data_IF_512860800543
#
_entry.id   IF_512860800543
#
_cell.length_a   1.000
_cell.length_b   1.000
_cell.length_c   1.000
_cell.angle_alpha   90.00
_cell.angle_beta   90.00
_cell.angle_gamma   90.00
#
_symmetry.space_group_name_H-M   'P 1'
#
loop_
_entity.id
_entity.type
_entity.pdbx_description
1 polymer ?
#
# COMPACT_ATOMS: atom_id res chain seq x y z
N UNK A 1 18.65 11.75 1.33
CA UNK A 1 17.56 11.35 1.34
C UNK A 1 17.51 10.10 2.47
N UNK A 2 16.86 10.89 3.56
CA UNK A 2 16.97 10.24 4.75
C UNK A 2 15.75 8.92 4.73
N UNK A 3 16.79 7.73 4.50
CA UNK A 3 16.58 6.12 5.46
C UNK A 3 16.35 6.10 6.67
N UNK A 4 15.28 6.46 7.18
CA UNK A 4 14.93 6.23 8.87
C UNK A 4 13.82 5.22 8.80
N UNK A 5 14.02 4.15 8.59
CA UNK A 5 13.45 2.76 9.16
C UNK A 5 13.42 2.90 10.70
N UNK A 6 12.89 3.78 11.84
CA UNK A 6 12.93 3.66 12.92
C UNK A 6 11.40 2.69 13.38
N UNK A 7 12.11 1.72 13.27
CA UNK A 7 10.68 0.62 13.82
C UNK A 7 10.00 0.60 15.00
N UNK A 8 9.22 1.98 15.20
CA UNK A 8 8.11 1.99 16.14
C UNK A 8 7.21 1.15 15.36
N UNK A 9 6.16 0.62 16.22
CA UNK A 9 5.10 -0.73 15.61
C UNK A 9 4.24 1.18 14.68
N UNK A 10 4.14 0.46 13.17
CA UNK A 10 3.46 1.39 12.56
C UNK A 10 2.19 1.13 12.74
N UNK A 11 1.18 1.77 13.11
CA UNK A 11 -0.29 2.09 13.46
C UNK A 11 -0.88 2.17 12.37
N UNK A 12 -1.63 1.44 11.83
CA UNK A 12 -2.69 1.43 10.73
C UNK A 12 -4.19 1.51 11.08
N UNK A 13 -4.71 2.19 10.57
CA UNK A 13 -6.46 1.77 10.81
C UNK A 13 -7.05 0.75 9.62
N UNK A 14 -6.34 0.70 8.61
CA UNK A 14 -6.00 -0.35 7.40
C UNK A 14 -5.19 -0.92 6.97
N UNK A 15 -4.58 -2.05 6.81
CA UNK A 15 -3.49 -2.81 5.96
C UNK A 15 -4.42 -3.32 4.75
N UNK A 16 -3.53 -2.82 3.96
CA UNK A 16 -3.90 -3.45 2.38
C UNK A 16 -2.70 -4.22 2.10
N UNK A 17 -2.60 -5.67 1.84
CA UNK A 17 -2.24 -6.58 1.13
C UNK A 17 -1.98 -6.82 -0.45
N UNK A 18 -1.16 -6.11 -1.10
CA UNK A 18 -0.93 -6.39 -2.70
C UNK A 18 -1.22 -5.25 -3.14
N UNK A 19 -0.68 -4.82 -4.18
CA UNK A 19 -0.48 -3.27 -4.41
C UNK A 19 -1.06 -3.28 -6.09
N UNK A 20 -2.18 -4.46 -5.91
CA UNK A 20 -2.54 -4.73 -8.14
C UNK A 20 -3.30 -3.25 -8.21
N UNK A 21 -4.11 -3.25 -8.96
CA UNK A 21 -5.80 -2.25 -9.42
C UNK A 21 -6.47 -2.64 -8.32
N UNK A 22 -6.97 -3.83 -7.83
CA UNK A 22 -7.79 -3.57 -6.76
C UNK A 22 -7.37 -3.63 -5.47
N UNK A 23 -5.99 -3.67 -5.09
CA UNK A 23 -5.62 -3.43 -3.95
C UNK A 23 -5.04 -1.87 -3.72
N UNK A 24 -4.52 -1.05 -4.32
CA UNK A 24 -4.20 0.15 -4.84
C UNK A 24 -5.01 1.28 -4.66
N UNK A 25 -6.34 0.70 -5.30
CA UNK A 25 -7.62 1.60 -5.59
C UNK A 25 -8.32 0.90 -3.86
N UNK A 26 -8.34 0.49 -3.34
CA UNK A 26 -9.29 0.19 -2.33
C UNK A 26 -8.21 1.16 -1.00
N UNK A 27 -7.22 1.21 -1.05
CA UNK A 27 -5.93 1.63 -0.67
C UNK A 27 -6.16 3.49 -0.56
N UNK A 28 -6.20 3.87 -1.56
CA UNK A 28 -6.16 5.14 -2.34
C UNK A 28 -7.82 5.48 -1.87
N UNK A 29 -9.09 4.43 -1.97
CA UNK A 29 -10.59 5.08 -1.28
C UNK A 29 -10.16 5.48 -0.06
N UNK A 30 -9.77 4.47 0.71
CA UNK A 30 -9.32 4.27 2.14
C UNK A 30 -9.16 5.87 2.86
N UNK A 31 -7.96 5.92 2.18
CA UNK A 31 -6.84 7.22 2.73
C UNK A 31 -7.68 8.49 2.24
N UNK A 32 -8.35 8.66 1.06
CA UNK A 32 -9.47 9.81 0.73
C UNK A 32 -10.60 9.86 2.08
N UNK A 33 -11.17 8.89 2.56
CA UNK A 33 -12.18 8.97 3.73
C UNK A 33 -11.03 8.92 4.83
N UNK A 34 -9.77 9.59 4.80
CA UNK A 34 -9.19 9.76 6.07
C UNK A 34 -8.58 8.93 7.06
N UNK A 35 -8.74 7.67 6.85
CA UNK A 35 -8.01 6.45 7.20
C UNK A 35 -6.64 6.48 7.09
N UNK A 36 -6.16 6.21 8.06
CA UNK A 36 -4.75 5.43 8.48
C UNK A 36 -4.28 4.68 7.54
N UNK A 37 -3.81 4.41 6.32
CA UNK A 37 -3.87 3.09 5.42
C UNK A 37 -2.14 2.93 5.31
N UNK A 38 -1.86 1.47 5.31
CA UNK A 38 -0.31 0.95 4.70
C UNK A 38 -0.91 0.15 3.63
N UNK A 39 -0.11 0.64 2.70
CA UNK A 39 -0.35 -0.53 1.82
C UNK A 39 1.01 -1.05 1.37
N UNK A 40 0.99 -2.38 1.57
CA UNK A 40 2.25 -3.64 1.02
C UNK A 40 2.06 -4.56 0.05
N UNK A 41 3.19 -4.39 -0.86
CA UNK A 41 3.35 -4.96 -1.92
C UNK A 41 4.44 -5.73 -1.61
N UNK A 42 4.38 -6.90 -2.66
CA UNK A 42 6.30 -7.82 -2.37
C UNK A 42 6.87 -7.16 -3.48
N UNK A 43 6.60 -6.71 -5.00
CA UNK A 43 7.31 -6.00 -5.85
C UNK A 43 7.80 -4.50 -5.15
N UNK A 44 8.83 -4.23 -6.06
CA UNK A 44 9.41 -3.19 -6.36
C UNK A 44 8.54 -2.09 -7.02
N UNK A 45 7.40 -2.84 -7.71
CA UNK A 45 6.43 -1.98 -8.73
C UNK A 45 5.15 -2.21 -8.04
N UNK A 46 4.17 -1.12 -7.93
CA UNK A 46 2.74 -1.47 -8.31
C UNK A 46 1.88 -1.58 -9.31
N UNK A 47 1.24 -2.50 -9.05
CA UNK A 47 0.47 -2.86 -10.88
C UNK A 47 -0.17 -4.35 -10.70
N UNK A 48 0.31 -5.28 -9.68
CA UNK A 48 0.30 -6.59 -9.62
C UNK A 48 -0.47 -7.32 -10.63
N UNK A 49 -1.00 -8.42 -11.20
CA UNK A 49 -0.51 -9.21 -12.24
C UNK A 49 -1.31 -8.21 -13.91
N UNK A 50 -2.84 -7.94 -13.45
CA UNK A 50 -2.97 -6.67 -14.56
C UNK A 50 -2.22 -5.93 -15.08
N UNK A 51 -1.15 -5.21 -14.57
CA UNK A 51 -0.77 -4.30 -15.19
C UNK A 51 0.71 -4.75 -16.16
N UNK A 52 1.12 -5.61 -14.66
CA UNK A 52 2.65 -6.15 -14.92
C UNK A 52 3.11 -7.13 -15.29
N UNK A 53 1.61 -7.63 -16.18
CA UNK A 53 2.14 -9.29 -16.56
C UNK A 53 0.64 -9.88 -17.53
N UNK A 54 -0.18 -8.96 -17.43
CA UNK A 54 -1.55 -9.06 -17.84
C UNK A 54 -2.29 -10.73 -17.79
#
# INVERSE_FOLDING_TARGET
MEDQASASPTHAQLVVLGGGPGGYAAAFLAADEGMDVALVEAEPRLGGTCLLRG
#
